data_IF_515262638139
#
_entry.id   IF_515262638139
#
_cell.length_a   1.000
_cell.length_b   1.000
_cell.length_c   1.000
_cell.angle_alpha   90.00
_cell.angle_beta   90.00
_cell.angle_gamma   90.00
#
_symmetry.space_group_name_H-M   'P 1'
#
loop_
_entity.id
_entity.type
_entity.pdbx_description
1 polymer ?
#
# COMPACT_ATOMS: atom_id res chain seq x y z
N UNK A 1 25.18 -16.75 34.56
CA UNK A 1 24.70 -15.45 35.04
C UNK A 1 23.07 -14.93 35.52
N UNK A 2 23.47 -14.89 37.19
CA UNK A 2 22.03 -14.51 37.51
C UNK A 2 21.22 -13.77 36.63
N UNK A 3 20.08 -13.52 36.64
CA UNK A 3 19.19 -12.63 35.95
C UNK A 3 18.53 -12.18 36.80
N UNK A 4 19.01 -10.91 36.93
CA UNK A 4 18.90 -9.70 38.10
C UNK A 4 17.58 -9.01 38.08
N UNK A 5 16.57 -9.51 38.67
CA UNK A 5 14.77 -8.75 38.75
C UNK A 5 15.24 -7.51 38.72
N UNK A 6 15.26 -6.79 37.29
CA UNK A 6 14.84 -5.32 37.38
C UNK A 6 14.04 -4.29 37.87
N UNK A 7 13.03 -5.41 37.88
CA UNK A 7 11.78 -4.84 38.86
C UNK A 7 11.52 -4.34 40.37
N UNK A 8 12.51 -5.62 41.03
CA UNK A 8 12.89 -5.72 42.20
C UNK A 8 13.70 -4.10 42.45
N UNK A 9 14.27 -3.84 41.66
CA UNK A 9 15.00 -2.61 41.95
C UNK A 9 14.96 -1.50 41.51
N UNK A 10 13.31 -1.54 40.70
CA UNK A 10 12.40 -0.34 40.43
C UNK A 10 11.33 0.02 41.48
N UNK A 11 11.28 -0.92 42.32
CA UNK A 11 10.06 -1.41 43.12
C UNK A 11 10.05 -1.70 44.55
N UNK A 12 9.65 -1.87 45.70
CA UNK A 12 9.68 -2.30 46.98
C UNK A 12 10.72 -2.10 47.75
N UNK A 13 11.50 -3.12 47.13
CA UNK A 13 13.15 -3.31 47.58
C UNK A 13 13.90 -2.22 47.22
N UNK A 14 13.81 -1.14 46.48
CA UNK A 14 14.13 0.02 46.38
C UNK A 14 13.66 1.15 48.27
N UNK A 15 12.55 0.94 47.86
CA UNK A 15 12.19 1.90 49.09
C UNK A 15 13.20 1.03 50.77
N UNK A 16 13.23 -0.17 51.02
CA UNK A 16 13.45 -1.06 51.92
C UNK A 16 14.95 -0.96 52.11
N UNK A 17 15.74 -0.61 50.60
CA UNK A 17 16.88 -0.26 50.82
C UNK A 17 17.37 1.23 51.34
N UNK A 18 17.16 2.21 50.41
CA UNK A 18 16.68 2.96 51.13
C UNK A 18 16.53 3.37 52.52
N UNK A 19 15.72 3.07 52.92
CA UNK A 19 15.18 3.13 54.24
C UNK A 19 16.05 2.48 55.39
N UNK A 20 16.99 1.29 55.21
CA UNK A 20 18.34 0.94 55.77
C UNK A 20 19.22 1.80 55.42
N UNK A 21 19.76 2.28 54.44
CA UNK A 21 20.69 2.73 54.20
C UNK A 21 20.50 4.55 55.34
N UNK A 22 19.61 4.72 55.08
CA UNK A 22 18.97 6.48 55.86
C UNK A 22 19.52 5.90 57.19
N UNK A 23 18.85 4.57 57.76
CA UNK A 23 19.23 4.20 58.83
C UNK A 23 20.87 4.11 59.34
N UNK A 24 21.20 3.23 58.36
CA UNK A 24 23.00 3.14 58.49
C UNK A 24 23.62 4.81 58.58
N UNK A 25 23.03 5.99 58.08
CA UNK A 25 23.55 7.32 58.39
C UNK A 25 23.45 7.95 59.48
N UNK A 26 22.08 7.40 60.13
CA UNK A 26 21.74 7.91 61.49
C UNK A 26 22.94 7.32 62.52
N UNK A 27 22.53 6.43 62.49
CA UNK A 27 23.80 5.13 63.61
C UNK A 27 25.12 5.28 63.40
N UNK A 28 25.73 6.05 62.46
CA UNK A 28 27.29 6.06 61.87
C UNK A 28 27.74 7.03 63.18
N UNK A 29 28.54 6.40 63.72
CA UNK A 29 29.67 6.49 64.67
C UNK A 29 30.85 7.52 64.07
N UNK A 30 30.67 8.14 62.83
CA UNK A 30 32.22 8.79 62.55
C UNK A 30 31.40 9.51 61.15
N UNK A 31 31.86 10.64 60.64
CA UNK A 31 31.83 11.94 59.67
C UNK A 31 32.05 11.19 58.13
N UNK A 32 33.22 10.56 58.15
CA UNK A 32 33.77 9.34 57.05
C UNK A 32 32.73 8.76 56.71
N UNK A 33 31.97 8.03 57.67
CA UNK A 33 31.24 6.70 57.18
C UNK A 33 29.61 7.20 57.16
N UNK A 34 29.35 8.58 57.79
CA UNK A 34 27.85 8.99 56.91
C UNK A 34 28.17 9.71 56.30
N UNK A 35 28.91 9.95 55.25
CA UNK A 35 29.77 10.62 53.68
C UNK A 35 29.69 9.77 52.54
N UNK A 36 29.90 8.87 53.19
CA UNK A 36 30.36 7.42 52.17
C UNK A 36 28.71 6.62 52.34
N UNK A 37 28.50 6.67 53.30
CA UNK A 37 26.57 5.89 53.16
C UNK A 37 25.77 7.10 52.48
N UNK A 38 26.21 8.20 52.60
CA UNK A 38 25.46 9.08 51.72
C UNK A 38 25.67 9.39 50.55
N UNK A 39 26.99 8.96 49.86
CA UNK A 39 27.62 9.27 48.62
C UNK A 39 26.72 7.41 48.01
N UNK A 40 27.34 6.52 48.84
CA UNK A 40 26.38 5.28 48.24
C UNK A 40 25.09 5.61 47.69
N UNK A 41 24.03 6.34 48.20
CA UNK A 41 22.70 6.66 48.62
C UNK A 41 22.27 7.35 47.26
N UNK A 42 23.24 8.47 47.34
CA UNK A 42 23.05 9.08 45.96
C UNK A 42 23.30 8.69 44.78
N UNK A 43 24.42 8.02 44.35
CA UNK A 43 24.82 7.23 43.66
C UNK A 43 24.15 5.63 42.94
N UNK A 44 23.14 5.21 44.16
CA UNK A 44 22.49 4.46 43.78
C UNK A 44 21.21 4.70 42.91
N UNK A 45 20.45 6.19 43.68
CA UNK A 45 19.14 6.77 43.26
C UNK A 45 19.73 7.20 41.73
N UNK A 46 20.80 7.46 41.07
CA UNK A 46 21.42 7.93 39.69
C UNK A 46 20.83 6.62 39.36
N UNK A 47 22.01 5.64 39.49
CA UNK A 47 21.93 4.29 38.34
C UNK A 47 20.10 3.87 38.55
N UNK A 48 19.41 3.80 39.52
CA UNK A 48 18.05 3.31 39.47
C UNK A 48 17.24 4.49 38.69
N UNK A 49 17.59 5.62 38.59
CA UNK A 49 17.06 6.64 37.98
C UNK A 49 17.44 6.60 36.21
N UNK A 50 18.48 6.43 35.89
CA UNK A 50 18.46 5.95 34.58
C UNK A 50 18.54 4.48 34.05
N UNK A 51 18.42 3.41 35.23
CA UNK A 51 17.60 2.40 34.57
C UNK A 51 16.49 2.25 34.22
N UNK A 52 15.59 3.16 34.84
CA UNK A 52 13.77 3.29 34.83
C UNK A 52 13.89 4.07 33.30
N UNK A 53 14.48 4.99 32.84
CA UNK A 53 14.86 5.83 31.45
C UNK A 53 15.24 4.65 30.60
N UNK A 54 16.43 4.05 30.61
CA UNK A 54 16.44 2.89 29.69
C UNK A 54 15.37 2.11 29.59
N UNK A 55 14.69 1.33 30.61
CA UNK A 55 13.44 0.17 30.47
C UNK A 55 12.17 1.22 29.70
N UNK A 56 12.39 2.21 29.90
CA UNK A 56 11.30 3.31 29.01
C UNK A 56 11.64 3.20 27.78
N UNK A 57 12.68 3.64 27.43
CA UNK A 57 13.25 3.86 25.86
C UNK A 57 13.08 2.16 25.26
N UNK A 58 13.80 1.29 25.74
CA UNK A 58 13.03 -0.12 25.20
C UNK A 58 11.60 -0.59 25.43
N UNK A 59 11.00 -0.19 25.87
CA UNK A 59 9.45 -0.39 25.90
C UNK A 59 9.02 0.31 24.47
N UNK A 60 9.12 2.20 24.18
CA UNK A 60 9.00 3.15 23.07
C UNK A 60 9.61 2.16 22.28
N UNK A 61 11.00 1.52 21.90
CA UNK A 61 11.82 1.04 20.81
C UNK A 61 10.82 -0.26 19.99
N UNK A 62 10.33 -1.18 21.02
CA UNK A 62 10.14 -2.38 20.80
C UNK A 62 8.82 -1.84 20.38
N UNK A 63 7.71 -0.64 20.80
CA UNK A 63 6.66 -0.59 20.41
C UNK A 63 7.08 -0.15 18.49
N UNK A 64 7.86 1.10 18.51
CA UNK A 64 8.38 1.31 17.06
C UNK A 64 9.07 0.21 16.18
N UNK A 65 9.37 -1.01 16.66
CA UNK A 65 9.68 -2.13 15.83
C UNK A 65 8.63 -2.86 15.57
N UNK A 66 7.72 -2.79 15.94
CA UNK A 66 5.77 -3.42 16.07
C UNK A 66 5.75 -2.84 14.77
N UNK A 67 5.78 -1.17 14.73
CA UNK A 67 5.23 -0.84 13.99
C UNK A 67 5.84 -0.92 12.78
N UNK A 68 7.13 -0.93 12.21
CA UNK A 68 7.85 -1.01 11.55
C UNK A 68 7.40 -2.18 10.75
N UNK A 69 7.32 -3.77 11.54
CA UNK A 69 6.89 -4.76 11.13
C UNK A 69 5.32 -4.54 10.21
N UNK A 70 4.75 -3.91 10.91
CA UNK A 70 3.26 -3.47 10.50
C UNK A 70 3.35 -2.87 9.27
N UNK A 71 4.36 -1.88 9.02
CA UNK A 71 4.37 -0.83 7.69
C UNK A 71 5.03 -1.72 7.02
N UNK A 72 6.16 -2.29 6.75
CA UNK A 72 6.63 -3.60 5.90
C UNK A 72 5.76 -4.64 5.54
N UNK A 73 4.99 -5.13 6.57
CA UNK A 73 3.93 -5.59 5.60
C UNK A 73 3.02 -5.18 4.72
N UNK A 74 2.34 -3.87 5.38
CA UNK A 74 1.07 -3.02 4.52
C UNK A 74 2.14 -3.01 3.32
N UNK A 75 3.25 -2.21 2.90
CA UNK A 75 3.62 -2.18 1.73
C UNK A 75 3.80 -3.05 1.22
N UNK A 76 4.34 -4.23 1.13
CA UNK A 76 4.84 -5.15 0.31
C UNK A 76 3.09 -5.51 0.07
N UNK A 77 2.07 -5.41 0.49
CA UNK A 77 0.40 -6.24 0.35
C UNK A 77 -0.02 -5.22 -0.79
N UNK A 78 0.29 -4.10 -0.35
CA UNK A 78 -0.25 -2.72 -1.19
C UNK A 78 0.65 -2.95 -2.52
N UNK A 79 2.04 -3.12 -2.84
CA UNK A 79 2.41 -2.95 -3.93
C UNK A 79 2.01 -4.29 -4.88
N UNK A 80 2.01 -5.32 -4.15
CA UNK A 80 1.55 -6.61 -4.71
C UNK A 80 -0.39 -6.36 -5.84
N UNK A 81 -1.09 -5.73 -4.80
CA UNK A 81 -2.06 -4.85 -5.72
C UNK A 81 -2.24 -4.13 -6.47
N UNK A 82 -0.79 -2.96 -6.37
CA UNK A 82 -0.79 -2.22 -7.46
C UNK A 82 -0.28 -3.11 -8.88
N UNK A 83 0.76 -3.68 -8.38
CA UNK A 83 1.05 -4.99 -9.78
C UNK A 83 -0.20 -5.09 -10.04
N UNK A 84 -1.26 -5.78 -9.29
CA UNK A 84 -2.55 -6.47 -10.09
C UNK A 84 -2.89 -5.55 -11.19
N UNK A 85 -3.34 -4.22 -10.12
CA UNK A 85 -3.84 -3.35 -10.68
C UNK A 85 -3.77 -2.68 -12.20
N UNK A 86 -2.79 -2.93 -12.57
CA UNK A 86 -1.77 -2.21 -13.41
C UNK A 86 -1.37 -3.05 -14.46
N UNK A 87 -1.44 -4.37 -14.24
CA UNK A 87 -1.52 -5.74 -15.03
C UNK A 87 -3.03 -5.79 -15.96
N UNK A 88 -4.21 -5.44 -15.17
CA UNK A 88 -5.20 -4.92 -15.99
C UNK A 88 -5.64 -3.46 -16.13
N UNK A 89 -5.12 -2.70 -16.09
CA UNK A 89 -4.74 -1.52 -16.63
C UNK A 89 -4.04 -2.06 -18.82
N UNK A 90 -3.21 -2.50 -18.10
CA UNK A 90 -2.30 -2.74 -19.52
C UNK A 90 -3.07 -3.49 -20.50
N UNK A 91 -3.74 -4.54 -19.60
CA UNK A 91 -4.46 -5.15 -20.46
C UNK A 91 -6.06 -4.77 -21.22
N UNK A 92 -6.93 -3.76 -20.48
CA UNK A 92 -7.84 -2.58 -20.80
C UNK A 92 -7.08 -1.87 -22.08
N UNK A 93 -6.13 -1.48 -21.71
CA UNK A 93 -4.90 -0.68 -22.87
C UNK A 93 -5.57 -1.78 -23.88
N UNK A 94 -4.55 -2.47 -24.31
CA UNK A 94 -4.34 -3.02 -25.22
C UNK A 94 -5.51 -3.62 -25.76
N UNK A 95 -6.73 -3.86 -25.03
CA UNK A 95 -8.18 -4.68 -26.01
C UNK A 95 -8.59 -3.05 -26.50
N UNK A 96 -8.46 -2.01 -25.84
CA UNK A 96 -8.73 -0.28 -26.50
C UNK A 96 -7.96 -0.30 -28.33
N UNK A 97 -6.96 -0.99 -27.87
CA UNK A 97 -6.04 -0.89 -28.96
C UNK A 97 -6.53 -1.68 -30.58
N UNK A 98 -6.92 -2.63 -29.52
CA UNK A 98 -7.76 -3.86 -30.91
C UNK A 98 -8.70 -3.67 -31.16
N UNK A 99 -9.67 -3.04 -30.04
CA UNK A 99 -11.52 -2.21 -30.74
C UNK A 99 -10.59 -1.31 -31.59
N UNK A 100 -9.99 -0.10 -31.61
CA UNK A 100 -9.37 0.77 -32.38
C UNK A 100 -9.29 0.32 -33.45
N UNK A 101 -8.36 -0.89 -34.05
CA UNK A 101 -7.86 -1.03 -35.02
C UNK A 101 -8.91 -1.69 -35.90
N UNK A 102 -9.67 -2.74 -35.08
CA UNK A 102 -11.24 -2.76 -36.07
C UNK A 102 -12.20 -1.84 -36.21
N UNK A 103 -12.22 -1.00 -35.14
CA UNK A 103 -13.23 0.20 -36.01
C UNK A 103 -12.78 1.48 -37.32
N UNK A 104 -11.27 1.38 -36.65
CA UNK A 104 -10.60 2.31 -37.79
C UNK A 104 -10.67 1.11 -39.66
N UNK A 105 -11.02 0.22 -39.47
CA UNK A 105 -11.63 -0.62 -40.79
C UNK A 105 -13.27 -0.38 -41.04
N UNK A 106 -13.68 0.62 -41.62
CA UNK A 106 -15.29 1.15 -41.93
C UNK A 106 -15.98 0.09 -42.32
N UNK A 107 -16.37 -0.53 -41.31
CA UNK A 107 -17.93 -1.65 -41.80
C UNK A 107 -18.74 -0.79 -42.49
N UNK A 108 -18.39 -1.16 -44.46
CA UNK A 108 -19.25 -0.84 -45.42
C UNK A 108 -20.69 -1.44 -45.13
N UNK A 109 -21.52 -1.06 -44.40
CA UNK A 109 -23.36 -0.91 -44.17
C UNK A 109 -24.00 -1.20 -45.68
N UNK A 110 -24.18 -2.23 -46.28
CA UNK A 110 -24.48 -1.61 -47.52
C UNK A 110 -25.60 -1.16 -48.03
N UNK A 111 -26.46 -0.21 -46.99
CA UNK A 111 -27.71 0.44 -46.95
C UNK A 111 -28.13 1.41 -46.52
N UNK A 112 -26.86 1.74 -45.21
CA UNK A 112 -27.27 3.28 -44.30
C UNK A 112 -26.06 3.99 -44.24
N UNK A 113 -24.94 3.89 -45.05
CA UNK A 113 -24.12 4.91 -45.18
C UNK A 113 -23.88 5.89 -46.93
N UNK A 114 -24.70 5.68 -47.38
CA UNK A 114 -24.53 5.88 -48.26
C UNK A 114 -23.23 5.68 -49.59
N UNK A 115 -22.51 5.27 -49.66
CA UNK A 115 -21.35 4.40 -50.36
C UNK A 115 -21.47 3.49 -50.39
N UNK A 116 -21.96 3.57 -51.87
CA UNK A 116 -21.85 1.97 -53.17
C UNK A 116 -20.49 1.62 -52.84
N UNK A 117 -20.20 0.20 -52.36
CA UNK A 117 -18.72 -0.34 -52.75
C UNK A 117 -18.98 -0.28 -54.18
N UNK A 118 -17.77 -0.61 -54.88
CA UNK A 118 -17.28 -0.51 -56.33
C UNK A 118 -18.46 -1.85 -57.07
N UNK A 119 -18.29 -2.40 -56.30
CA UNK A 119 -19.09 -4.19 -57.14
C UNK A 119 -21.01 -3.91 -56.86
N UNK A 120 -21.11 -3.07 -56.00
CA UNK A 120 -22.40 -2.89 -55.84
C UNK A 120 -23.23 -1.45 -57.09
N UNK A 121 -21.78 -0.62 -56.95
CA UNK A 121 -22.15 0.33 -58.10
C UNK A 121 -22.22 0.01 -59.32
N UNK A 122 -21.43 -0.99 -59.59
CA UNK A 122 -21.51 -1.59 -61.22
C UNK A 122 -22.85 -2.77 -61.16
N UNK A 123 -23.10 -3.33 -59.96
CA UNK A 123 -24.59 -4.17 -60.18
C UNK A 123 -25.81 -2.65 -60.45
N UNK A 124 -25.77 -1.90 -60.03
CA UNK A 124 -26.85 -0.88 -59.78
C UNK A 124 -26.79 -0.27 -61.13
N UNK A 125 -25.74 0.26 -61.74
CA UNK A 125 -25.24 0.37 -63.37
C UNK A 125 -25.99 -0.72 -64.31
N UNK A 126 -25.34 -1.78 -64.08
CA UNK A 126 -25.77 -2.84 -65.09
C UNK A 126 -27.34 -3.19 -64.69
N UNK A 127 -28.01 -2.94 -63.51
CA UNK A 127 -29.40 -2.98 -63.32
C UNK A 127 -30.46 -2.09 -63.89
N UNK A 128 -29.84 -0.34 -64.13
CA UNK A 128 -30.34 0.83 -64.61
C UNK A 128 -30.43 0.78 -66.10
N UNK A 129 -28.91 -0.03 -66.78
CA UNK A 129 -28.79 -0.09 -68.01
C UNK A 129 -29.42 -1.14 -68.65
N UNK A 130 -30.29 -2.38 -67.66
CA UNK A 130 -31.06 -3.11 -68.26
C UNK A 130 -32.49 -2.30 -67.95
N UNK A 131 -33.09 -2.05 -67.16
CA UNK A 131 -34.15 -1.22 -66.99
C UNK A 131 -34.59 -0.72 -68.49
N UNK A 132 -33.37 0.07 -68.88
CA UNK A 132 -33.50 0.98 -70.36
C UNK A 132 -33.76 0.67 -71.17
N UNK A 133 -33.00 -0.55 -71.46
CA UNK A 133 -33.11 -1.31 -72.71
C UNK A 133 -34.49 -2.35 -72.73
N UNK A 134 -34.79 -2.83 -71.81
CA UNK A 134 -36.28 -3.28 -71.77
C UNK A 134 -37.35 -2.32 -71.66
N UNK A 135 -36.94 -1.15 -71.42
CA UNK A 135 -38.16 0.24 -71.66
C UNK A 135 -37.60 0.21 -73.34
N UNK A 136 -36.96 0.29 -73.55
CA UNK A 136 -36.56 0.69 -74.98
C UNK A 136 -37.23 -0.40 -76.11
N UNK A 137 -36.87 -1.47 -75.71
CA UNK A 137 -37.83 -2.73 -76.04
C UNK A 137 -39.23 -2.55 -76.30
N UNK A 138 -39.76 -1.70 -75.19
CA UNK A 138 -41.53 -1.42 -75.46
C UNK A 138 -41.61 -2.05 -74.20
N UNK A 139 -41.13 -2.86 -73.35
CA UNK A 139 -41.87 -3.89 -72.23
C UNK A 139 -41.77 -2.74 -71.05
N UNK A 140 -42.88 -2.62 -69.98
CA UNK A 140 -43.00 -2.41 -68.59
C UNK A 140 -42.24 -2.98 -67.71
N UNK A 141 -41.64 -2.43 -67.02
CA UNK A 141 -40.88 -3.37 -65.67
C UNK A 141 -41.65 -2.17 -64.58
N UNK A 142 -42.61 -3.41 -63.43
CA UNK A 142 -43.21 -3.02 -62.48
C UNK A 142 -42.42 -2.85 -61.44
N UNK A 143 -41.92 -2.27 -60.73
CA UNK A 143 -41.52 -2.22 -59.26
C UNK A 143 -41.99 -3.42 -58.47
N UNK A 144 -41.28 -4.22 -57.73
CA UNK A 144 -42.04 -4.71 -56.57
C UNK A 144 -41.14 -4.69 -55.39
#
# INVERSE_FOLDING_TARGET
>A
MSNIDKQALLGADKHANQHRLSRLIIEANSAELRAIAEAVEQYTDQLIAALADSEKRIAELEHYKSREERVTKLVLDNSTSWDALYKKLEAAERRITELESKLAKPVLLPKTNGYWNEQEKAYEEAITLAKRQVRLAGFNVEDM
#
